data_IF_453406221524
#
_entry.id   IF_453406221524
#
_cell.length_a   1.000
_cell.length_b   1.000
_cell.length_c   1.000
_cell.angle_alpha   90.00
_cell.angle_beta   90.00
_cell.angle_gamma   90.00
#
_symmetry.space_group_name_H-M   'P 1'
#
loop_
_entity.id
_entity.type
_entity.pdbx_description
1 polymer ?
#
# COMPACT_ATOMS: atom_id res chain seq x y z
N UNK A 1 6.57 20.58 -1.45
CA UNK A 1 6.13 19.54 -1.63
C UNK A 1 5.51 19.16 -0.42
N UNK A 2 3.89 18.77 -0.88
CA UNK A 2 3.20 19.08 0.29
C UNK A 2 3.69 17.59 1.11
N UNK A 3 3.26 17.40 2.54
CA UNK A 3 3.61 16.28 3.30
C UNK A 3 2.61 16.12 4.48
N UNK A 4 2.42 14.91 4.78
CA UNK A 4 1.46 14.56 5.93
C UNK A 4 2.44 14.57 7.22
N UNK A 5 1.56 15.35 8.14
CA UNK A 5 2.41 15.77 9.36
C UNK A 5 1.47 15.10 10.56
N UNK A 6 2.24 14.73 11.91
CA UNK A 6 1.67 14.41 12.56
C UNK A 6 0.09 14.39 13.40
N UNK A 7 0.29 15.87 13.26
CA UNK A 7 -1.64 16.37 13.56
C UNK A 7 -2.36 16.30 12.41
N UNK A 8 -2.07 15.97 11.29
CA UNK A 8 -3.36 15.71 10.42
C UNK A 8 -3.80 14.55 10.54
N UNK A 9 -3.90 13.47 11.62
CA UNK A 9 -4.22 12.40 12.06
C UNK A 9 -3.43 11.22 12.02
N UNK A 10 -3.85 10.10 12.30
CA UNK A 10 -3.51 8.72 12.36
C UNK A 10 -3.38 8.02 10.86
N UNK A 11 -1.89 6.93 10.74
CA UNK A 11 -2.02 6.26 9.98
C UNK A 11 -2.12 4.84 9.89
N UNK A 12 -2.86 4.24 9.23
CA UNK A 12 -3.58 2.89 9.66
C UNK A 12 -2.43 1.84 8.31
N UNK A 13 -2.34 0.41 8.67
CA UNK A 13 -1.07 -0.36 8.16
C UNK A 13 -1.68 -1.45 8.13
N UNK A 14 -2.71 -2.34 6.92
CA UNK A 14 -2.70 -3.20 7.03
C UNK A 14 -1.66 -4.26 6.67
N UNK A 15 -1.85 -5.79 7.31
CA UNK A 15 -0.37 -6.72 7.91
C UNK A 15 0.52 -5.79 8.39
N UNK A 16 -0.02 -5.23 9.53
CA UNK A 16 1.08 -4.82 10.75
C UNK A 16 1.46 -5.62 11.86
N UNK A 17 1.47 -6.85 11.86
CA UNK A 17 1.88 -7.94 12.91
C UNK A 17 2.97 -8.48 12.23
N UNK A 18 3.79 -8.28 11.57
CA UNK A 18 4.81 -9.09 10.80
C UNK A 18 5.52 -8.01 9.82
N UNK A 19 7.04 -8.35 9.43
CA UNK A 19 7.66 -8.37 8.12
C UNK A 19 7.62 -6.59 7.57
N UNK A 20 7.24 -6.32 6.24
CA UNK A 20 7.19 -4.96 5.80
C UNK A 20 5.83 -3.85 6.91
N UNK A 21 4.91 -4.91 7.24
CA UNK A 21 3.70 -4.25 7.56
C UNK A 21 4.40 -3.66 9.03
N UNK A 22 5.28 -3.93 10.16
CA UNK A 22 5.27 -4.14 10.88
C UNK A 22 6.62 -3.22 10.90
N UNK A 23 7.83 -3.09 10.23
CA UNK A 23 8.68 -2.05 10.07
C UNK A 23 8.02 -0.85 9.07
N UNK A 24 6.79 -0.70 8.94
CA UNK A 24 6.34 0.57 8.12
C UNK A 24 5.77 1.22 9.71
N UNK A 25 5.36 0.48 10.71
CA UNK A 25 4.81 0.60 11.04
C UNK A 25 5.39 1.74 12.41
N UNK A 26 6.44 0.32 12.59
CA UNK A 26 7.47 1.23 13.49
C UNK A 26 8.62 2.28 13.19
N UNK A 27 8.13 2.79 11.46
CA UNK A 27 9.46 3.83 11.04
C UNK A 27 7.69 4.76 11.17
N UNK A 28 6.67 4.95 11.06
CA UNK A 28 5.48 5.93 11.32
C UNK A 28 5.67 6.68 12.20
N UNK A 29 5.72 5.66 13.60
CA UNK A 29 5.61 5.60 15.30
C UNK A 29 6.72 6.60 15.20
N UNK A 30 7.98 5.97 14.82
CA UNK A 30 9.65 6.95 15.20
C UNK A 30 9.17 8.24 14.48
N UNK A 31 8.67 8.61 13.62
CA UNK A 31 8.09 10.13 13.19
C UNK A 31 7.56 10.52 13.40
N UNK A 32 6.50 10.16 14.71
CA UNK A 32 5.67 10.47 15.80
C UNK A 32 4.24 10.63 15.13
N UNK A 33 3.88 9.63 14.41
CA UNK A 33 2.59 9.65 13.84
C UNK A 33 1.95 8.39 14.94
N UNK A 34 0.70 8.81 15.50
CA UNK A 34 -0.53 7.92 15.89
C UNK A 34 -0.29 6.60 14.58
N UNK A 35 -0.59 5.49 15.13
CA UNK A 35 -0.37 4.33 14.06
C UNK A 35 -1.17 3.49 14.41
N UNK A 36 -2.43 2.89 13.38
CA UNK A 36 -3.66 1.48 13.64
C UNK A 36 -2.65 0.59 12.94
N UNK A 37 -2.27 -0.62 13.20
CA UNK A 37 -1.70 -1.79 12.75
C UNK A 37 -3.19 -2.86 12.51
N UNK A 38 -3.58 -3.63 11.60
CA UNK A 38 -4.79 -4.18 11.11
C UNK A 38 -3.86 -5.71 10.82
N UNK A 39 -4.67 -6.72 11.20
CA UNK A 39 -4.20 -7.92 10.99
C UNK A 39 -4.86 -8.68 12.27
N UNK A 40 -4.71 -10.33 11.58
CA UNK A 40 -5.65 -11.28 12.26
C UNK A 40 -5.09 -11.73 13.53
N UNK A 41 -4.24 -11.98 13.40
CA UNK A 41 -2.78 -12.52 14.62
C UNK A 41 -3.17 -11.39 15.59
N UNK A 42 -3.62 -10.95 17.00
CA UNK A 42 -3.83 -10.62 17.82
C UNK A 42 -1.97 -10.73 18.93
N UNK A 43 -1.35 -11.31 19.32
CA UNK A 43 -0.20 -11.65 19.85
C UNK A 43 0.72 -11.22 18.74
N UNK A 44 0.97 -10.79 17.31
CA UNK A 44 2.19 -10.70 16.36
C UNK A 44 1.25 -9.13 16.06
N UNK A 45 0.66 -8.51 16.39
CA UNK A 45 0.28 -7.62 16.66
C UNK A 45 1.00 -6.33 17.64
N UNK A 46 0.35 -7.31 18.81
CA UNK A 46 1.10 -6.69 20.08
C UNK A 46 2.46 -7.01 19.88
N UNK A 47 3.07 -7.73 19.81
CA UNK A 47 4.39 -7.56 19.44
C UNK A 47 5.16 -6.59 18.92
N UNK A 48 4.17 -6.04 17.50
CA UNK A 48 4.84 -5.00 16.75
C UNK A 48 4.89 -3.78 17.28
N UNK A 49 3.69 -3.94 18.56
CA UNK A 49 3.21 -2.67 19.18
C UNK A 49 4.13 -2.40 20.56
N UNK A 50 4.69 -3.52 20.82
CA UNK A 50 5.70 -3.40 21.74
C UNK A 50 6.84 -2.38 22.73
N UNK A 51 7.07 -1.89 21.67
CA UNK A 51 8.35 -1.12 21.97
C UNK A 51 7.82 0.75 21.00
N UNK A 52 6.38 0.34 20.85
CA UNK A 52 5.72 2.12 19.98
C UNK A 52 4.70 2.57 20.77
N UNK A 53 4.78 3.41 22.18
CA UNK A 53 2.97 3.51 22.72
C UNK A 53 2.00 4.13 21.48
N UNK A 54 2.98 4.83 20.41
CA UNK A 54 2.00 5.41 19.08
C UNK A 54 1.50 4.15 18.07
N UNK A 55 1.36 3.21 18.60
CA UNK A 55 1.21 1.78 17.58
C UNK A 55 -0.07 1.31 18.22
N UNK A 56 -1.07 1.14 18.18
CA UNK A 56 -2.28 0.84 18.17
C UNK A 56 -2.60 -0.69 17.44
N UNK A 57 -2.93 -2.15 18.16
CA UNK A 57 -3.23 -3.18 17.41
C UNK A 57 -4.72 -3.35 17.22
N UNK A 58 -4.70 -3.33 16.27
CA UNK A 58 -6.40 -3.55 15.91
C UNK A 58 -6.58 -5.22 15.36
N UNK A 59 -6.88 -6.36 16.04
CA UNK A 59 -7.60 -7.75 15.57
C UNK A 59 -7.99 -7.29 14.73
N UNK A 60 -8.43 -7.55 13.28
CA UNK A 60 -9.32 -7.94 12.30
C UNK A 60 -9.00 -8.50 11.25
N UNK A 61 -10.00 -9.43 10.64
CA UNK A 61 -9.39 -9.86 9.36
C UNK A 61 -10.41 -8.48 8.12
N UNK A 62 -9.60 -8.17 7.43
CA UNK A 62 -9.94 -7.29 6.16
C UNK A 62 -10.91 -8.08 5.24
N UNK A 63 -10.90 -9.52 4.86
CA UNK A 63 -11.61 -10.00 4.17
C UNK A 63 -13.42 -9.94 4.68
N UNK A 64 -13.89 -9.93 6.46
CA UNK A 64 -14.70 -9.18 6.47
C UNK A 64 -15.10 -7.86 5.84
N UNK A 65 -15.66 -7.36 5.09
CA UNK A 65 -15.68 -6.06 4.58
C UNK A 65 -17.02 -5.45 5.43
N UNK A 66 -17.56 -6.07 6.36
CA UNK A 66 -18.56 -5.30 6.95
C UNK A 66 -17.61 -4.75 8.33
N UNK A 67 -16.98 -5.83 8.74
CA UNK A 67 -15.97 -5.35 10.29
C UNK A 67 -15.17 -4.28 9.83
N UNK A 68 -14.73 -4.43 8.65
CA UNK A 68 -13.49 -3.51 8.26
C UNK A 68 -14.41 -2.14 8.57
N UNK A 69 -15.61 -1.74 8.09
CA UNK A 69 -16.41 -0.38 7.67
C UNK A 69 -16.96 0.20 9.48
N UNK A 70 -16.97 -0.78 10.05
CA UNK A 70 -17.75 -0.66 11.55
C UNK A 70 -16.24 -0.18 12.12
N UNK A 71 -15.08 -0.75 11.99
CA UNK A 71 -13.54 -0.35 12.76
C UNK A 71 -13.40 0.63 12.04
N UNK A 72 -13.23 1.39 10.53
CA UNK A 72 -12.61 2.13 10.41
C UNK A 72 -13.29 3.78 10.69
N UNK A 73 -15.19 3.45 10.64
CA UNK A 73 -16.45 4.53 11.86
C UNK A 73 -15.55 4.37 12.92
N UNK A 74 -15.34 3.39 13.41
CA UNK A 74 -14.86 4.15 15.20
C UNK A 74 -13.78 4.61 15.05
N UNK A 75 -12.43 3.84 14.32
CA UNK A 75 -10.88 4.84 13.98
C UNK A 75 -11.44 6.73 14.06
N UNK A 76 -12.28 6.88 12.74
CA UNK A 76 -12.64 7.79 12.19
C UNK A 76 -13.00 8.89 13.13
N UNK A 77 -14.13 8.33 14.39
CA UNK A 77 -14.67 8.91 15.65
C UNK A 77 -14.22 9.27 16.54
N UNK A 78 -12.46 8.28 16.80
CA UNK A 78 -11.44 9.16 17.51
C UNK A 78 -10.92 10.15 17.21
N UNK A 79 -10.84 10.39 15.68
CA UNK A 79 -9.75 11.14 15.13
C UNK A 79 -9.54 10.78 13.54
N UNK A 80 -8.89 11.87 12.83
CA UNK A 80 -8.67 11.24 11.02
C UNK A 80 -7.81 10.53 11.27
N UNK A 81 -8.12 10.15 9.94
CA UNK A 81 -7.08 8.94 9.07
C UNK A 81 -6.45 9.69 7.79
N UNK A 82 -5.24 10.08 8.29
CA UNK A 82 -4.39 10.95 7.59
C UNK A 82 -3.46 10.31 6.33
N UNK A 83 -3.71 8.69 6.64
CA UNK A 83 -3.01 8.01 5.75
C UNK A 83 -3.63 6.45 6.09
N UNK A 84 -3.44 5.41 4.73
CA UNK A 84 -3.83 4.26 4.48
C UNK A 84 -2.79 3.32 3.94
N UNK A 85 -2.04 2.06 4.74
CA UNK A 85 -1.17 1.51 3.41
C UNK A 85 -1.68 -0.21 3.68
N UNK A 86 -2.06 0.03 2.43
CA UNK A 86 -2.29 -1.57 2.16
C UNK A 86 -2.17 -2.39 2.04
N UNK A 87 -1.10 -2.60 2.90
CA UNK A 87 0.53 -3.94 2.60
C UNK A 87 -0.38 -5.38 2.98
N UNK A 88 -1.18 -5.89 3.63
CA UNK A 88 -2.05 -7.09 3.91
C UNK A 88 -2.07 -7.88 3.03
N UNK A 89 -1.76 -9.00 2.97
CA UNK A 89 -1.79 -10.07 1.71
C UNK A 89 -1.08 -11.57 2.20
N UNK A 90 -1.50 -11.95 1.32
CA UNK A 90 -1.38 -13.68 1.34
C UNK A 90 -0.75 -14.21 -0.31
N UNK A 91 0.50 -15.44 0.28
CA UNK A 91 1.19 -15.13 -1.24
C UNK A 91 0.94 -16.80 -1.13
N UNK A 92 0.26 -17.93 -1.15
CA UNK A 92 0.05 -19.13 -1.37
C UNK A 92 0.60 -19.78 -2.47
N UNK A 93 1.65 -20.61 -2.43
CA UNK A 93 2.06 -21.71 -3.77
C UNK A 93 1.70 -22.84 -3.56
N UNK A 94 1.02 -22.64 -5.00
CA UNK A 94 0.26 -23.99 -4.96
C UNK A 94 -0.13 -24.28 -6.85
N UNK A 95 0.24 -25.69 -6.91
CA UNK A 95 -0.08 -26.13 -8.51
C UNK A 95 -1.95 -25.83 -8.86
N UNK A 96 -1.66 -25.44 -9.75
CA UNK A 96 -3.24 -25.04 -10.32
C UNK A 96 -3.79 -26.24 -10.91
N UNK A 97 -3.21 -27.19 -11.15
CA UNK A 97 -4.02 -28.55 -11.25
C UNK A 97 -4.53 -29.81 -10.53
N UNK A 98 -3.31 -29.16 -9.56
CA UNK A 98 -3.30 -30.17 -8.21
C UNK A 98 -3.84 -29.83 -7.35
N UNK A 99 -4.43 -28.02 -6.91
CA UNK A 99 -4.36 -27.53 -6.34
C UNK A 99 -5.99 -27.11 -5.75
N UNK A 100 -6.54 -26.64 -4.51
CA UNK A 100 -7.35 -26.23 -4.68
C UNK A 100 -8.23 -25.03 -4.94
N UNK A 101 -8.97 -24.63 -5.80
CA UNK A 101 -9.83 -23.48 -5.96
C UNK A 101 -10.00 -22.09 -5.35
N UNK A 102 -10.07 -23.04 -3.71
CA UNK A 102 -10.67 -21.65 -2.72
C UNK A 102 -9.23 -21.41 -2.44
N UNK A 103 -7.89 -21.57 -2.66
CA UNK A 103 -6.86 -21.48 -2.28
C UNK A 103 -6.91 -19.55 -2.91
N UNK A 104 -7.09 -19.65 -4.81
CA UNK A 104 -7.32 -18.68 -4.97
C UNK A 104 -8.05 -17.84 -4.91
N UNK A 105 -9.46 -18.12 -4.57
CA UNK A 105 -10.55 -17.45 -3.87
C UNK A 105 -9.97 -16.71 -2.57
N UNK A 106 -9.76 -17.31 -1.86
CA UNK A 106 -8.87 -16.79 -0.51
C UNK A 106 -8.18 -15.92 -0.41
N UNK A 107 -7.36 -16.19 -1.36
CA UNK A 107 -5.86 -15.01 -1.85
C UNK A 107 -6.91 -13.66 -2.67
N UNK A 108 -7.77 -13.72 -3.68
CA UNK A 108 -9.01 -13.00 -4.29
C UNK A 108 -9.77 -11.92 -2.97
N UNK A 109 -10.07 -12.49 -1.25
CA UNK A 109 -10.61 -12.07 -0.41
C UNK A 109 -9.73 -11.31 0.55
N UNK A 110 -8.88 -11.52 1.06
CA UNK A 110 -7.74 -11.12 1.36
C UNK A 110 -6.91 -9.88 0.43
N UNK A 111 -5.95 -10.01 -0.67
CA UNK A 111 -5.30 -9.14 -1.22
C UNK A 111 -6.23 -8.45 -1.79
N UNK A 112 -7.38 -8.35 -2.82
CA UNK A 112 -7.94 -7.58 -3.55
C UNK A 112 -9.12 -7.13 -2.56
N UNK A 113 -10.50 -8.26 -2.37
CA UNK A 113 -11.63 -7.16 -1.43
C UNK A 113 -11.23 -6.67 0.02
N UNK A 114 -10.45 -6.96 0.54
CA UNK A 114 -10.11 -6.56 1.44
C UNK A 114 -9.22 -5.58 1.13
N UNK A 115 -8.19 -5.11 0.10
CA UNK A 115 -7.86 -3.62 -0.20
C UNK A 115 -9.01 -2.83 -0.38
N UNK A 116 -9.80 -3.35 -1.15
CA UNK A 116 -11.09 -2.48 -1.54
C UNK A 116 -12.22 -2.04 -0.05
N UNK A 117 -12.48 -3.01 0.73
CA UNK A 117 -13.19 -2.71 1.50
C UNK A 117 -12.17 -1.22 2.47
N UNK A 118 -10.89 -1.63 2.66
CA UNK A 118 -10.27 -0.64 3.54
C UNK A 118 -10.16 0.64 2.85
N UNK A 119 -9.40 0.60 1.62
CA UNK A 119 -9.85 1.92 0.59
C UNK A 119 -10.96 3.30 1.03
N UNK A 120 -12.67 1.97 0.64
CA UNK A 120 -13.58 2.31 0.89
C UNK A 120 -13.50 3.51 2.11
N UNK A 121 -13.54 2.18 3.19
CA UNK A 121 -14.02 3.05 4.69
C UNK A 121 -13.17 4.30 5.01
N UNK A 122 -11.33 4.20 4.30
CA UNK A 122 -10.62 5.12 4.68
C UNK A 122 -11.41 6.16 3.92
N UNK A 123 -11.36 6.18 2.25
CA UNK A 123 -11.85 7.03 1.76
C UNK A 123 -13.42 8.22 1.97
N UNK A 124 -14.17 7.31 2.98
CA UNK A 124 -15.40 7.96 3.46
C UNK A 124 -14.82 9.11 4.37
N UNK A 125 -13.53 8.61 5.58
CA UNK A 125 -13.22 9.94 6.60
C UNK A 125 -12.12 11.06 5.70
N UNK A 126 -11.71 10.43 4.87
CA UNK A 126 -10.94 11.59 3.84
C UNK A 126 -11.78 12.21 3.11
N UNK A 127 -12.55 11.76 2.64
CA UNK A 127 -13.47 12.93 1.25
C UNK A 127 -13.79 14.22 2.53
N UNK A 128 -14.52 13.77 3.61
CA UNK A 128 -14.91 14.97 4.51
C UNK A 128 -14.36 15.93 4.76
N UNK A 129 -12.83 15.68 4.84
CA UNK A 129 -11.69 16.64 4.52
C UNK A 129 -11.18 16.89 3.44
N UNK A 130 -11.03 16.27 2.54
CA UNK A 130 -11.14 16.68 0.94
C UNK A 130 -8.99 16.31 0.82
N UNK A 131 -8.64 15.71 2.08
CA UNK A 131 -7.01 15.51 1.74
C UNK A 131 -7.21 13.97 2.56
N UNK A 132 -6.27 13.46 2.10
CA UNK A 132 -5.68 11.90 2.42
C UNK A 132 -4.58 11.36 1.75
N UNK A 133 -3.82 9.72 1.89
CA UNK A 133 -2.82 9.39 1.23
C UNK A 133 -3.32 7.71 1.38
N UNK A 134 -3.54 7.11 0.23
CA UNK A 134 -3.68 5.65 0.11
C UNK A 134 -2.62 5.55 -0.62
N UNK A 135 -2.21 4.59 -0.10
CA UNK A 135 -0.87 3.80 -0.80
C UNK A 135 -0.80 1.96 -0.96
N UNK A 136 -1.00 1.45 -1.87
CA UNK A 136 -1.40 0.07 -2.49
C UNK A 136 0.41 -0.79 -2.38
N UNK A 137 0.26 -1.50 -1.32
CA UNK A 137 1.30 -2.03 -2.02
C UNK A 137 1.48 -3.23 -2.85
N UNK A 138 2.23 -3.21 -4.16
CA UNK A 138 2.16 -3.63 -5.29
C UNK A 138 3.26 -4.58 -5.29
N UNK A 139 2.97 -5.86 -7.02
CA UNK A 139 4.17 -6.53 -7.07
C UNK A 139 4.39 -6.52 -8.85
N UNK A 140 5.54 -7.27 -8.90
CA UNK A 140 5.69 -7.55 -10.21
C UNK A 140 4.94 -9.11 -10.78
N UNK A 141 4.42 -9.95 -9.95
CA UNK A 141 3.80 -11.17 -10.15
C UNK A 141 2.77 -10.98 -10.84
N UNK A 142 2.16 -9.95 -11.30
CA UNK A 142 0.70 -9.32 -11.97
C UNK A 142 1.75 -9.33 -13.36
N UNK A 143 3.05 -8.80 -14.14
CA UNK A 143 3.05 -8.92 -15.24
C UNK A 143 3.80 -10.03 -15.98
N UNK A 144 5.15 -10.69 -14.71
CA UNK A 144 5.73 -11.95 -14.68
C UNK A 144 5.26 -13.12 -13.38
N UNK A 145 4.16 -13.48 -14.20
CA UNK A 145 3.84 -14.84 -12.98
C UNK A 145 4.38 -15.92 -12.87
N UNK A 146 5.27 -16.35 -11.67
CA UNK A 146 5.91 -17.38 -11.16
C UNK A 146 4.55 -18.74 -11.61
N UNK A 147 5.23 -19.79 -11.73
CA UNK A 147 4.55 -21.45 -11.23
C UNK A 147 4.07 -21.28 -9.47
N UNK A 148 2.96 -21.65 -10.00
CA UNK A 148 2.58 -21.68 -8.56
C UNK A 148 2.11 -20.58 -7.75
N UNK A 149 1.79 -19.45 -8.50
CA UNK A 149 1.91 -18.18 -7.64
C UNK A 149 0.47 -17.69 -8.61
N UNK A 150 -0.56 -18.20 -8.79
CA UNK A 150 -1.68 -17.58 -9.79
C UNK A 150 -2.63 -16.89 -8.74
N UNK A 151 -2.92 -17.48 -7.33
CA UNK A 151 -3.54 -17.07 -7.09
C UNK A 151 -3.13 -15.45 -5.96
N UNK A 152 -1.87 -15.49 -6.07
CA UNK A 152 -1.27 -14.30 -5.85
C UNK A 152 -0.89 -13.39 -6.74
N UNK A 153 -0.53 -13.86 -8.25
CA UNK A 153 -0.26 -12.65 -9.39
C UNK A 153 -1.56 -12.48 -9.96
N UNK A 154 -3.12 -13.10 -10.02
CA UNK A 154 -4.18 -12.75 -10.08
C UNK A 154 -4.40 -11.46 -9.12
N UNK A 155 -4.75 -12.31 -7.66
CA UNK A 155 -4.94 -11.30 -6.80
C UNK A 155 -4.46 -9.52 -6.49
N UNK A 156 -3.13 -9.69 -7.09
CA UNK A 156 -2.33 -8.54 -7.05
C UNK A 156 -2.67 -7.67 -8.41
N UNK A 157 -2.61 -8.32 -9.38
CA UNK A 157 -3.08 -7.90 -10.84
C UNK A 157 -4.53 -7.05 -11.00
N UNK A 158 -5.75 -7.54 -10.84
CA UNK A 158 -6.71 -7.12 -9.89
C UNK A 158 -6.38 -6.00 -8.75
N UNK A 159 -5.82 -6.19 -7.58
CA UNK A 159 -5.31 -5.18 -6.88
C UNK A 159 -4.78 -3.71 -7.71
N UNK A 160 -4.11 -3.62 -8.74
CA UNK A 160 -3.34 -2.62 -9.22
C UNK A 160 -4.52 -2.12 -10.52
N UNK A 161 -5.53 -2.86 -10.83
CA UNK A 161 -6.58 -2.60 -11.91
C UNK A 161 -7.44 -1.36 -10.78
N UNK A 162 -7.84 -2.18 -9.85
CA UNK A 162 -8.87 -1.91 -8.93
C UNK A 162 -7.88 0.32 -8.57
N UNK A 163 -6.55 0.00 -8.44
CA UNK A 163 -6.01 1.26 -7.79
C UNK A 163 -6.35 2.40 -9.26
N UNK A 164 -6.75 1.90 -10.76
CA UNK A 164 -6.34 2.75 -11.65
C UNK A 164 -8.63 2.79 -11.91
N UNK A 165 -9.39 2.55 -11.30
CA UNK A 165 -10.56 2.27 -11.14
C UNK A 165 -10.67 2.98 -10.25
N UNK A 166 -10.43 3.20 -9.16
CA UNK A 166 -10.66 4.36 -7.64
C UNK A 166 -10.33 5.25 -8.41
N UNK A 167 -9.24 5.60 -8.80
CA UNK A 167 -8.50 6.82 -9.41
C UNK A 167 -9.06 7.85 -10.40
N UNK A 168 -9.80 6.68 -11.57
CA UNK A 168 -10.58 7.41 -12.55
C UNK A 168 -12.26 7.65 -11.94
N UNK A 169 -12.68 7.03 -10.68
CA UNK A 169 -13.93 7.40 -10.38
C UNK A 169 -13.40 9.27 -9.01
N UNK A 170 -12.72 9.02 -8.86
CA UNK A 170 -12.61 9.45 -7.51
C UNK A 170 -11.40 11.16 -7.78
N UNK A 171 -10.43 11.11 -8.46
CA UNK A 171 -9.40 12.03 -8.62
C UNK A 171 -9.77 13.60 -9.03
N UNK A 172 -11.20 13.78 -9.65
CA UNK A 172 -11.63 14.85 -10.03
C UNK A 172 -12.57 15.44 -8.97
N UNK A 173 -13.37 14.78 -8.21
CA UNK A 173 -13.96 14.76 -6.97
C UNK A 173 -13.39 14.77 -5.58
N UNK A 174 -12.21 14.74 -5.34
CA UNK A 174 -11.13 14.45 -4.88
C UNK A 174 -9.85 14.77 -4.87
N UNK A 175 -9.57 15.80 -5.51
CA UNK A 175 -7.87 15.55 -5.81
C UNK A 175 -7.11 16.16 -4.66
N UNK A 176 -7.57 16.30 -3.48
CA UNK A 176 -6.24 16.54 -2.09
C UNK A 176 -6.57 15.01 -1.58
N UNK A 177 -7.10 14.11 -2.27
CA UNK A 177 -6.64 12.44 -1.77
C UNK A 177 -5.84 11.78 -2.89
N UNK A 178 -4.51 11.85 -2.63
CA UNK A 178 -3.39 10.74 -3.76
C UNK A 178 -3.22 9.56 -3.40
N UNK A 179 -3.64 8.81 -4.29
CA UNK A 179 -3.49 6.78 -4.40
C UNK A 179 -2.18 6.67 -5.51
N UNK A 180 -1.40 6.16 -4.35
CA UNK A 180 -0.13 5.42 -5.35
C UNK A 180 -0.20 3.66 -5.18
N UNK A 181 0.58 3.32 -6.28
CA UNK A 181 1.12 1.54 -6.31
C UNK A 181 2.23 1.87 -5.79
N UNK A 182 2.69 0.60 -5.18
CA UNK A 182 4.33 1.03 -4.52
C UNK A 182 4.78 -0.65 -4.79
N UNK A 183 5.84 -0.76 -4.95
CA UNK A 183 6.53 -2.22 -5.11
C UNK A 183 7.80 -1.93 -4.37
N UNK A 184 7.87 -2.59 -3.14
CA UNK A 184 8.77 -2.84 -1.82
C UNK A 184 10.09 -3.46 -3.05
N UNK A 185 10.49 -4.39 -3.76
CA UNK A 185 11.12 -5.16 -4.19
C UNK A 185 10.90 -6.71 -3.70
N UNK A 186 12.29 -7.68 -3.52
CA UNK A 186 12.13 -8.78 -3.02
C UNK A 186 12.64 -8.54 -1.87
N UNK A 187 11.53 -8.99 -0.61
CA UNK A 187 11.46 -8.78 0.93
C UNK A 187 12.32 -9.50 1.67
N UNK A 188 13.15 -9.70 2.99
CA UNK A 188 13.77 -10.90 3.68
C UNK A 188 12.27 -10.81 4.85
N UNK A 189 11.75 -11.52 4.79
CA UNK A 189 10.32 -11.89 5.11
C UNK A 189 9.74 -13.29 4.86
N UNK A 190 9.26 -13.69 6.05
CA UNK A 190 8.31 -15.12 5.91
C UNK A 190 8.13 -15.20 4.29
N UNK A 191 7.31 -14.51 3.95
CA UNK A 191 6.34 -14.17 2.35
C UNK A 191 7.58 -14.37 1.34
N UNK A 192 9.19 -13.79 1.03
CA UNK A 192 9.42 -13.23 0.58
C UNK A 192 11.18 -13.93 0.33
N UNK A 193 12.09 -13.70 0.01
CA UNK A 193 13.45 -14.29 -0.16
C UNK A 193 14.59 -14.09 1.22
N UNK A 194 15.33 -15.19 1.35
CA UNK A 194 16.03 -14.76 1.90
C UNK A 194 17.34 -14.09 2.19
N UNK A 195 17.86 -13.95 0.71
CA UNK A 195 18.89 -12.67 0.38
C UNK A 195 18.07 -10.95 0.06
N UNK A 196 16.48 -11.28 0.41
CA UNK A 196 16.03 -9.83 0.11
C UNK A 196 16.68 -8.69 1.08
N UNK A 197 15.44 -7.15 0.31
CA UNK A 197 15.97 -6.56 1.06
C UNK A 197 15.07 -6.63 2.43
N UNK A 198 15.96 -5.56 3.34
CA UNK A 198 15.54 -5.88 5.01
C UNK A 198 14.08 -4.82 4.99
N UNK A 199 13.13 -5.20 5.62
CA UNK A 199 12.56 -4.69 6.08
C UNK A 199 12.24 -3.47 6.37
N UNK A 200 13.15 -3.39 7.54
CA UNK A 200 13.32 -1.80 7.74
C UNK A 200 13.60 -0.98 7.06
N UNK A 201 14.69 -1.84 5.54
CA UNK A 201 15.45 -0.67 4.43
C UNK A 201 14.48 -0.13 3.61
N UNK A 202 13.43 -1.30 3.09
CA UNK A 202 12.12 -0.62 2.54
C UNK A 202 11.10 -0.15 3.06
N UNK A 203 11.18 0.23 4.39
CA UNK A 203 9.83 1.02 5.29
C UNK A 203 10.19 2.64 5.11
N UNK A 204 11.67 2.67 4.84
CA UNK A 204 11.92 4.19 4.97
C UNK A 204 11.51 4.60 3.36
N UNK A 205 11.43 4.06 2.13
CA UNK A 205 10.80 4.74 1.13
C UNK A 205 9.38 4.27 1.29
N UNK A 206 9.13 3.78 1.76
CA UNK A 206 7.74 3.45 2.14
C UNK A 206 6.39 4.17 2.91
N UNK A 207 7.68 4.62 3.79
CA UNK A 207 7.42 6.13 4.68
C UNK A 207 7.23 7.10 4.16
N UNK A 208 8.18 7.31 3.40
CA UNK A 208 8.60 8.60 2.60
C UNK A 208 7.15 8.73 1.36
N UNK A 209 7.08 7.67 0.74
CA UNK A 209 6.07 8.14 -0.36
C UNK A 209 4.63 7.66 0.43
N UNK A 210 4.18 7.11 1.49
CA UNK A 210 3.11 7.69 2.21
C UNK A 210 2.96 9.22 3.04
N UNK A 211 4.14 9.74 3.27
CA UNK A 211 3.87 11.25 3.66
C UNK A 211 3.78 12.11 2.62
N UNK A 212 4.22 11.68 1.35
CA UNK A 212 4.52 12.90 0.16
C UNK A 212 2.85 12.68 -0.51
N UNK A 213 2.29 14.07 0.18
CA UNK A 213 1.04 14.16 -0.97
C UNK A 213 0.76 14.90 -1.78
N UNK A 214 1.75 15.41 -2.49
CA UNK A 214 1.54 15.98 -4.28
C UNK A 214 0.97 15.42 -4.70
N UNK A 215 0.08 16.38 -5.68
CA UNK A 215 -1.02 15.64 -6.15
C UNK A 215 -0.54 14.88 -7.69
N UNK A 216 0.69 14.93 -7.90
CA UNK A 216 1.53 14.70 -9.01
C UNK A 216 1.81 13.40 -8.96
N UNK A 217 1.95 12.79 -7.60
CA UNK A 217 1.40 11.24 -7.51
C UNK A 217 0.62 10.09 -7.47
N UNK A 218 -0.50 10.93 -7.92
CA UNK A 218 -1.75 10.47 -8.48
C UNK A 218 -1.52 9.12 -9.54
N UNK A 219 -1.85 8.08 -9.22
CA UNK A 219 -1.34 7.49 -10.18
C UNK A 219 0.11 6.44 -10.60
N UNK A 220 0.75 6.68 -9.81
CA UNK A 220 2.19 6.74 -9.87
C UNK A 220 2.51 5.47 -9.17
N UNK A 221 3.24 4.34 -9.70
CA UNK A 221 3.85 3.57 -9.61
C UNK A 221 5.27 3.46 -9.46
N UNK A 222 5.63 3.31 -7.83
CA UNK A 222 7.08 3.39 -7.62
C UNK A 222 7.75 1.73 -7.16
N UNK A 223 8.86 1.53 -7.83
CA UNK A 223 9.75 0.41 -7.17
C UNK A 223 11.13 1.12 -6.57
N UNK A 224 10.99 -0.12 -5.26
CA UNK A 224 11.84 0.72 -4.10
C UNK A 224 11.75 1.96 -4.17
N UNK A 225 12.97 2.36 -4.24
CA UNK A 225 12.77 4.63 -4.56
C UNK A 225 12.73 5.03 -5.70
N UNK A 226 12.10 4.01 -6.57
CA UNK A 226 12.26 5.12 -8.25
C UNK A 226 10.81 4.66 -8.79
N UNK A 227 10.28 5.84 -9.52
CA UNK A 227 9.67 5.43 -10.27
C UNK A 227 9.44 4.64 -11.18
N UNK A 228 8.53 3.87 -11.61
CA UNK A 228 7.96 3.31 -12.99
C UNK A 228 7.47 4.36 -13.70
N UNK A 229 8.17 4.49 -15.00
CA UNK A 229 7.35 5.27 -16.08
C UNK A 229 6.63 4.12 -16.85
N UNK A 230 5.74 4.93 -17.51
CA UNK A 230 4.77 4.38 -18.30
C UNK A 230 5.36 4.19 -19.64
N UNK A 231 5.38 3.12 -20.18
CA UNK A 231 5.86 3.17 -21.73
C UNK A 231 5.16 4.10 -22.76
N UNK A 232 6.48 4.87 -23.19
CA UNK A 232 6.25 5.85 -23.97
C UNK A 232 5.81 4.90 -25.71
N UNK A 233 4.47 5.34 -25.88
CA UNK A 233 4.25 5.09 -27.56
C UNK A 233 5.18 5.75 -28.35
N UNK A 234 5.67 4.87 -29.57
CA UNK A 234 6.94 5.01 -30.20
C UNK A 234 6.41 6.64 -30.77
N UNK A 235 5.55 7.60 -31.17
CA UNK A 235 5.35 8.97 -31.33
C UNK A 235 6.12 9.69 -30.37
N UNK A 236 5.92 9.59 -28.84
CA UNK A 236 6.32 9.94 -27.75
C UNK A 236 8.13 9.91 -27.67
N UNK A 237 8.30 8.60 -27.93
CA UNK A 237 9.50 8.35 -27.92
C UNK A 237 10.56 8.91 -28.83
N UNK A 238 10.30 9.46 -29.83
CA UNK A 238 10.82 9.91 -31.36
C UNK A 238 11.02 11.66 -31.15
N UNK A 239 9.52 12.22 -30.24
CA UNK A 239 9.33 13.34 -30.68
C UNK A 239 10.16 13.77 -29.22
N UNK A 240 10.53 13.06 -28.02
CA UNK A 240 11.66 13.11 -26.91
C UNK A 240 12.94 13.25 -27.27
N UNK A 241 13.15 11.94 -28.49
CA UNK A 241 14.88 11.87 -29.04
C UNK A 241 14.87 13.61 -29.94
N UNK A 242 13.88 13.87 -30.39
CA UNK A 242 14.07 15.09 -31.05
C UNK A 242 14.20 16.24 -30.55
N UNK A 243 13.40 16.72 -29.16
CA UNK A 243 13.42 17.33 -28.36
C UNK A 243 14.59 17.66 -27.31
N UNK A 244 15.31 16.43 -27.04
CA UNK A 244 16.44 16.17 -25.93
C UNK A 244 15.22 16.13 -24.90
N UNK A 245 13.98 16.15 -24.54
CA UNK A 245 13.37 15.70 -23.22
C UNK A 245 13.18 14.56 -22.62
N UNK A 246 13.87 13.99 -22.00
CA UNK A 246 13.99 12.58 -21.30
C UNK A 246 13.44 12.36 -19.80
N UNK A 247 11.94 12.07 -20.16
CA UNK A 247 11.52 11.72 -18.74
C UNK A 247 12.45 11.39 -17.92
N UNK A 248 12.55 12.09 -16.32
CA UNK A 248 13.30 11.45 -15.43
C UNK A 248 12.28 10.66 -14.35
N UNK A 249 12.67 9.81 -13.85
CA UNK A 249 12.26 9.11 -13.22
C UNK A 249 12.57 9.60 -11.38
N UNK A 250 11.38 10.07 -10.77
CA UNK A 250 11.72 10.37 -9.74
C UNK A 250 12.20 9.73 -8.49
N UNK A 251 12.92 9.77 -7.46
CA UNK A 251 13.65 9.26 -6.56
C UNK A 251 12.66 9.33 -5.35
N UNK A 252 12.24 8.26 -4.04
CA UNK A 252 12.20 8.32 -2.98
C UNK A 252 13.35 8.81 -2.27
N UNK A 253 13.43 9.58 -0.88
CA UNK A 253 14.65 10.02 -0.25
C UNK A 253 14.23 9.96 1.16
N UNK A 254 14.95 9.88 2.09
CA UNK A 254 14.69 10.38 3.47
C UNK A 254 13.70 11.23 3.71
N UNK A 255 13.57 12.57 2.73
CA UNK A 255 13.12 13.86 2.47
C UNK A 255 11.99 14.04 1.89
N UNK A 256 11.38 13.22 1.19
CA UNK A 256 10.12 13.01 0.57
C UNK A 256 10.74 12.51 -1.29
N UNK A 257 9.98 12.74 -1.64
CA UNK A 257 9.71 12.58 -3.81
C UNK A 257 10.70 13.69 -4.01
N UNK A 258 11.74 13.29 -5.01
CA UNK A 258 12.26 14.24 -5.77
C UNK A 258 12.35 13.49 -6.90
#
# INVERSE_FOLDING_TARGET
MSRITPDEGRIVVTGGGSGLGRALAQRFAALGFAVTIIGRRAEALAESAASHPQITPLPLDIADARAVVDAFRALAAEGPIAALVNNAAIYPVEDFLTGRPQTLLDAVAINLSGTVACSHAALQDMATRGRGRIVNVATFADQVPLPGSAAYSVSKGAQRIFTRALIAETADRLPGIVISDWIPGALRTEMGLPDGIAPEDAARWGAALTLAADRDLMGVTFERDREVLAPQSLKRRLFNTVTGRRPRARRITDGGVV
#
